data_IF_980836622664
#
_entry.id   IF_980836622664
#
_cell.length_a   1.000
_cell.length_b   1.000
_cell.length_c   1.000
_cell.angle_alpha   90.00
_cell.angle_beta   90.00
_cell.angle_gamma   90.00
#
_symmetry.space_group_name_H-M   'P 1'
#
loop_
_entity.id
_entity.type
_entity.pdbx_description
1 polymer ?
#
# COMPACT_ATOMS: atom_id res chain seq x y z
N UNK A 1 -4.37 6.89 0.18
CA UNK A 1 -5.27 7.43 -1.29
C UNK A 1 -6.28 5.98 -1.60
N UNK A 2 -7.31 5.99 -0.38
CA UNK A 2 -8.11 4.97 -0.57
C UNK A 2 -9.49 4.93 -1.45
N UNK A 3 -9.80 6.33 -1.95
CA UNK A 3 -10.80 6.57 -2.72
C UNK A 3 -10.41 6.64 -3.86
N UNK A 4 -8.99 7.14 -4.58
CA UNK A 4 -8.37 7.18 -5.61
C UNK A 4 -8.24 6.08 -6.21
N UNK A 5 -7.57 4.54 -5.49
CA UNK A 5 -7.07 3.59 -6.06
C UNK A 5 -8.61 2.77 -6.09
N UNK A 6 -9.71 2.97 -5.38
CA UNK A 6 -11.20 2.53 -6.03
C UNK A 6 -11.58 3.01 -6.98
N UNK A 7 -11.42 3.74 -7.09
CA UNK A 7 -11.67 4.85 -8.41
C UNK A 7 -10.87 4.57 -9.65
N UNK A 8 -10.18 4.31 -9.48
CA UNK A 8 -9.03 3.73 -10.42
C UNK A 8 -9.31 2.20 -10.96
N UNK A 9 -10.18 1.28 -10.02
CA UNK A 9 -10.07 0.10 -10.14
C UNK A 9 -8.75 -0.82 -10.12
N UNK A 10 -8.14 -0.53 -8.83
CA UNK A 10 -7.15 -1.04 -8.73
C UNK A 10 -7.45 -2.28 -7.86
N UNK A 11 -6.96 -3.56 -8.33
CA UNK A 11 -7.38 -4.56 -8.06
C UNK A 11 -7.31 -5.20 -6.39
N UNK A 12 -5.53 -4.64 -6.20
CA UNK A 12 -4.92 -4.93 -5.01
C UNK A 12 -4.50 -4.22 -4.42
N UNK A 13 -4.20 -3.87 -3.13
CA UNK A 13 -3.74 -2.80 -2.77
C UNK A 13 -2.82 -2.97 -1.15
N UNK A 14 -1.86 -3.26 -0.93
CA UNK A 14 -1.19 -3.21 0.05
C UNK A 14 -0.93 -2.09 0.78
N UNK A 15 -1.18 -1.20 1.67
CA UNK A 15 -0.80 -0.11 2.79
C UNK A 15 -0.15 -0.56 3.85
N UNK A 16 1.41 0.33 4.07
CA UNK A 16 2.36 0.13 5.61
C UNK A 16 2.29 1.75 5.70
N UNK A 17 2.06 1.30 7.08
CA UNK A 17 2.23 2.59 8.16
C UNK A 17 3.22 2.29 8.94
N UNK A 18 4.15 2.95 10.03
CA UNK A 18 4.81 2.79 11.19
C UNK A 18 3.74 3.20 12.06
N UNK A 19 2.36 3.93 12.35
CA UNK A 19 1.37 4.27 13.16
C UNK A 19 0.30 3.23 12.64
N UNK A 20 0.42 2.16 14.04
CA UNK A 20 -0.57 1.63 14.51
C UNK A 20 -2.42 2.47 14.35
N UNK A 21 -1.92 3.16 14.71
CA UNK A 21 -3.37 4.33 14.74
C UNK A 21 -3.92 4.94 13.09
N UNK A 22 -2.32 5.21 12.23
CA UNK A 22 -3.02 5.73 10.68
C UNK A 22 -3.57 4.18 10.38
N UNK A 23 -3.16 2.63 10.94
CA UNK A 23 -3.48 1.58 10.28
C UNK A 23 -5.32 1.62 10.39
N UNK A 24 -5.61 1.53 11.78
CA UNK A 24 -6.54 1.27 12.36
C UNK A 24 -7.54 2.63 11.44
N UNK A 25 -7.35 3.60 10.87
CA UNK A 25 -7.88 4.89 10.38
C UNK A 25 -8.25 4.12 8.87
N UNK A 26 -7.16 4.01 8.15
CA UNK A 26 -7.50 2.90 7.39
C UNK A 26 -8.49 1.94 6.99
N UNK A 27 -8.50 1.02 7.87
CA UNK A 27 -9.43 -0.24 8.07
C UNK A 27 -10.93 0.64 8.02
N UNK A 28 -11.07 1.73 9.04
CA UNK A 28 -12.31 1.87 9.26
C UNK A 28 -12.66 3.15 8.11
N UNK A 29 -12.59 3.39 6.98
CA UNK A 29 -12.44 4.10 6.26
C UNK A 29 -12.48 3.32 4.89
N UNK A 30 -11.52 2.19 4.56
CA UNK A 30 -12.49 0.83 3.98
C UNK A 30 -13.49 0.08 4.55
N UNK A 31 -14.08 -0.02 5.60
CA UNK A 31 -15.31 -0.36 6.07
C UNK A 31 -16.58 0.51 5.83
N UNK A 32 -16.27 1.46 5.90
CA UNK A 32 -17.52 2.91 5.11
C UNK A 32 -17.43 2.86 3.45
N UNK A 33 -16.42 2.60 3.15
CA UNK A 33 -16.26 2.70 1.33
C UNK A 33 -17.21 1.38 1.18
N UNK A 34 -16.96 0.24 1.90
CA UNK A 34 -18.00 -0.98 1.18
C UNK A 34 -19.25 -0.66 2.11
N UNK A 35 -19.33 -0.28 3.13
CA UNK A 35 -20.88 -0.42 3.41
C UNK A 35 -21.06 0.57 2.82
N UNK A 36 -21.38 1.84 2.08
CA UNK A 36 -21.60 2.83 1.49
C UNK A 36 -22.09 2.13 0.44
N UNK A 37 -21.47 1.54 -0.05
CA UNK A 37 -21.72 1.04 -1.55
C UNK A 37 -22.74 -0.11 -1.41
N UNK A 38 -22.93 -0.84 -0.89
CA UNK A 38 -24.21 -1.75 -0.52
C UNK A 38 -25.33 -1.38 -1.14
N UNK A 39 -26.18 0.14 -1.09
CA UNK A 39 -27.11 0.44 -1.69
C UNK A 39 -27.06 0.75 -3.06
N UNK A 40 -26.41 0.25 -3.98
CA UNK A 40 -26.29 0.18 -5.71
C UNK A 40 -25.79 -1.39 -6.37
N UNK A 41 -26.99 -1.46 -7.38
CA UNK A 41 -26.59 -3.08 -7.74
C UNK A 41 -25.12 -3.07 -8.28
N UNK A 42 -24.98 -2.02 -9.00
CA UNK A 42 -23.50 -1.68 -10.12
C UNK A 42 -22.25 -1.48 -9.29
N UNK A 43 -22.02 -0.98 -8.20
CA UNK A 43 -21.62 -0.42 -7.36
C UNK A 43 -20.83 -1.67 -6.77
N UNK A 44 -22.21 -2.61 -6.28
CA UNK A 44 -21.81 -3.73 -5.63
C UNK A 44 -20.44 -4.81 -6.09
N UNK A 45 -20.66 -5.04 -7.10
CA UNK A 45 -19.36 -5.70 -7.90
C UNK A 45 -18.09 -4.95 -7.93
N UNK A 46 -18.09 -3.88 -7.89
CA UNK A 46 -16.71 -3.19 -8.01
C UNK A 46 -16.10 -3.13 -6.32
N UNK A 47 -17.05 -3.41 -5.70
CA UNK A 47 -16.61 -3.48 -3.95
C UNK A 47 -15.72 -4.96 -3.66
N UNK A 48 -16.51 -5.77 -4.44
CA UNK A 48 -16.12 -7.44 -4.01
C UNK A 48 -14.52 -7.65 -4.64
N UNK A 49 -14.21 -7.00 -5.80
CA UNK A 49 -12.96 -6.49 -6.10
C UNK A 49 -11.70 -5.91 -5.43
N UNK A 50 -12.00 -5.32 -5.05
CA UNK A 50 -11.34 -3.94 -4.20
C UNK A 50 -10.89 -5.13 -2.75
N UNK A 51 -9.57 -5.39 -3.21
CA UNK A 51 -9.01 -5.88 -2.06
C UNK A 51 -7.73 -5.40 -1.46
N UNK A 52 -8.36 -4.51 -0.32
CA UNK A 52 -7.35 -3.67 0.30
C UNK A 52 -6.35 -4.32 1.84
N UNK A 53 -5.67 -4.17 1.92
CA UNK A 53 -5.12 -4.72 3.58
C UNK A 53 -4.09 -3.92 3.93
N UNK A 54 -3.91 -3.18 4.99
CA UNK A 54 -2.83 -2.30 5.95
C UNK A 54 -2.22 -3.31 6.95
N UNK A 55 -1.09 -3.05 6.93
CA UNK A 55 0.19 -3.07 7.89
C UNK A 55 0.49 -2.73 8.39
N UNK A 56 0.91 -2.58 9.83
CA UNK A 56 2.05 -2.11 10.41
C UNK A 56 3.08 -2.43 10.16
N UNK A 57 3.98 -1.78 10.62
CA UNK A 57 5.24 -1.99 10.41
C UNK A 57 6.28 -0.81 10.75
N UNK A 58 6.97 -1.08 11.54
CA UNK A 58 8.83 -0.38 12.00
C UNK A 58 9.79 -0.65 11.68
N UNK A 59 9.94 -1.95 10.69
CA UNK A 59 10.85 -2.81 10.19
C UNK A 59 11.29 -2.19 8.50
N UNK A 60 10.74 -0.49 7.95
CA UNK A 60 10.47 -0.52 6.80
C UNK A 60 11.34 0.84 6.75
N UNK A 61 12.83 0.60 6.03
CA UNK A 61 14.00 1.14 6.37
C UNK A 61 14.84 1.03 7.06
N UNK A 62 14.88 -0.51 8.33
CA UNK A 62 15.56 -0.58 8.66
C UNK A 62 15.90 -2.03 8.89
N UNK A 63 15.06 -2.76 8.23
CA UNK A 63 15.79 -4.47 8.46
C UNK A 63 15.68 -5.02 6.67
N UNK A 64 15.65 -6.16 6.92
CA UNK A 64 15.97 -6.52 5.24
C UNK A 64 15.14 -6.94 4.44
N UNK A 65 14.70 -6.40 3.60
CA UNK A 65 13.23 -6.23 2.27
C UNK A 65 12.24 -6.87 2.91
N UNK A 66 11.45 -6.30 3.19
CA UNK A 66 10.38 -7.21 3.39
C UNK A 66 9.09 -7.13 2.27
N UNK A 67 9.36 -8.65 1.96
CA UNK A 67 8.01 -9.42 0.97
C UNK A 67 6.68 -9.03 1.28
N UNK A 68 5.80 -8.24 0.57
CA UNK A 68 4.49 -8.01 1.06
C UNK A 68 3.87 -9.13 -0.22
N UNK A 69 3.93 -9.86 -0.66
CA UNK A 69 3.03 -10.94 -1.38
C UNK A 69 4.22 -12.46 -0.76
N UNK A 70 3.64 -13.33 -1.14
CA UNK A 70 4.08 -14.90 -1.73
C UNK A 70 5.06 -14.77 -2.03
N UNK A 71 4.95 -14.05 -3.25
CA UNK A 71 6.20 -14.29 -4.75
C UNK A 71 6.56 -12.69 -4.79
N UNK A 72 7.79 -12.69 -4.84
CA UNK A 72 8.79 -11.04 -5.25
C UNK A 72 8.39 -10.71 -6.37
N UNK A 73 8.26 -9.54 -6.92
CA UNK A 73 7.99 -8.89 -7.97
C UNK A 73 6.27 -8.84 -8.21
N UNK A 74 5.72 -8.52 -7.53
CA UNK A 74 4.40 -8.36 -7.59
C UNK A 74 3.69 -7.47 -7.88
N UNK A 75 3.78 -6.24 -7.46
CA UNK A 75 3.22 -5.29 -7.38
C UNK A 75 3.65 -4.43 -8.84
N UNK A 76 2.85 -3.44 -9.85
CA UNK A 76 2.43 -3.06 -10.88
C UNK A 76 3.40 -1.84 -10.46
N UNK A 77 2.47 -1.15 -9.11
CA UNK A 77 2.99 0.71 -8.90
C UNK A 77 3.57 0.07 -7.38
N UNK A 78 4.45 0.78 -7.15
CA UNK A 78 4.94 1.47 -5.56
C UNK A 78 4.82 3.31 -5.45
N UNK A 79 3.58 2.91 -4.36
CA UNK A 79 4.01 4.83 -4.29
C UNK A 79 4.35 5.40 -2.53
N UNK A 80 4.77 5.90 -2.52
CA UNK A 80 5.79 6.60 -1.32
C UNK A 80 4.81 8.13 -0.93
N UNK A 81 3.61 8.35 -0.96
CA UNK A 81 3.64 10.02 -1.06
C UNK A 81 3.63 10.74 0.32
N UNK A 82 4.76 11.71 -0.11
CA UNK A 82 4.79 12.37 1.18
C UNK A 82 5.77 12.04 2.50
N UNK A 83 6.06 10.38 2.39
CA UNK A 83 6.68 10.01 3.43
C UNK A 83 8.34 9.39 2.95
N UNK A 84 9.08 9.73 1.82
CA UNK A 84 9.98 9.73 1.52
C UNK A 84 11.23 10.03 2.37
N UNK A 85 11.48 11.33 2.23
CA UNK A 85 11.86 12.27 3.08
C UNK A 85 12.40 11.39 4.70
N UNK A 86 11.97 10.97 5.59
CA UNK A 86 11.58 10.56 6.67
C UNK A 86 12.72 9.28 6.66
N UNK A 87 13.34 8.66 5.35
CA UNK A 87 13.97 7.85 5.24
C UNK A 87 15.92 8.28 4.76
N UNK A 88 15.76 9.45 5.05
CA UNK A 88 16.79 9.90 4.66
C UNK A 88 17.84 10.55 5.61
N UNK A 89 17.51 9.87 6.97
CA UNK A 89 18.01 10.24 8.18
C UNK A 89 19.16 9.17 7.87
N UNK A 90 19.46 8.54 7.59
CA UNK A 90 20.83 7.57 7.18
C UNK A 90 20.83 7.03 5.57
N UNK A 91 22.06 6.82 4.85
CA UNK A 91 22.26 6.14 3.94
C UNK A 91 21.61 4.90 3.54
N UNK A 92 21.98 4.32 5.00
CA UNK A 92 21.28 2.38 5.45
C UNK A 92 20.17 2.45 5.39
N UNK A 93 19.22 3.72 6.03
CA UNK A 93 17.50 3.68 5.98
C UNK A 93 17.18 4.01 4.50
N UNK A 94 17.58 5.16 3.69
CA UNK A 94 17.06 4.90 1.87
C UNK A 94 17.50 3.75 1.27
N UNK A 95 18.59 3.26 1.32
CA UNK A 95 19.10 2.14 0.68
C UNK A 95 18.11 1.00 1.37
N UNK A 96 17.69 0.61 2.35
CA UNK A 96 16.58 -0.66 2.89
C UNK A 96 15.11 -0.30 2.29
N UNK A 97 15.08 0.92 2.08
CA UNK A 97 12.98 1.17 1.92
C UNK A 97 13.65 1.18 0.10
N UNK A 98 14.65 1.81 -0.88
CA UNK A 98 14.77 1.29 -2.08
C UNK A 98 15.02 -0.11 -2.52
N UNK A 99 15.46 -0.70 -1.68
CA UNK A 99 15.21 -2.36 -1.69
C UNK A 99 14.25 -2.98 -1.34
N UNK A 100 13.63 -2.76 -0.34
CA UNK A 100 12.36 -3.13 -0.38
C UNK A 100 11.12 -3.07 -1.66
N UNK A 101 11.38 -1.32 -2.04
CA UNK A 101 10.45 -1.15 -3.19
C UNK A 101 10.85 -2.06 -4.63
N UNK A 102 12.18 -2.16 -4.64
CA UNK A 102 13.24 -2.87 -5.90
C UNK A 102 12.39 -4.32 -5.66
N UNK A 103 12.29 -4.93 -4.70
CA UNK A 103 12.15 -6.31 -4.56
C UNK A 103 10.80 -6.82 -4.67
N UNK A 104 9.89 -5.63 -4.76
CA UNK A 104 8.02 -6.25 -4.51
C UNK A 104 7.61 -5.44 -5.88
N UNK A 105 8.83 -4.55 -6.82
CA UNK A 105 8.09 -4.01 -8.28
C UNK A 105 8.50 -4.99 -9.09
N UNK A 106 7.01 -5.27 -10.12
CA UNK A 106 7.43 -6.27 -11.32
C UNK A 106 8.90 -5.24 -12.39
N UNK A 107 9.11 -6.16 -12.86
CA UNK A 107 10.18 -5.32 -14.14
C UNK A 107 9.18 -4.32 -14.92
N UNK A 108 9.50 -3.19 -14.96
CA UNK A 108 9.00 -2.30 -15.97
C UNK A 108 7.53 -1.48 -14.59
N UNK A 109 7.45 -1.91 -13.76
CA UNK A 109 6.79 -1.15 -12.47
C UNK A 109 7.40 -0.27 -12.22
N UNK A 110 6.07 0.63 -11.60
CA UNK A 110 6.35 2.32 -11.13
C UNK A 110 6.56 2.64 -9.90
N UNK A 111 7.86 3.49 -9.50
CA UNK A 111 7.53 4.18 -7.72
C UNK A 111 7.42 5.47 -7.90
N UNK A 112 6.84 5.94 -7.09
CA UNK A 112 6.13 7.25 -7.36
C UNK A 112 6.11 7.83 -5.94
N UNK A 113 6.26 8.86 -5.48
CA UNK A 113 6.60 9.84 -4.50
C UNK A 113 6.36 11.21 -4.48
#
# INVERSE_FOLDING_TARGET
>A
DLNKWFDAKIANVVGVDLSQKEIQEANKRLHELRSKTRNGVVRNRLVDTFNARFLQSDSLGVSSPILFAKQRNQFDAVTCMFALHYFFGTEHSLRNLLTTVSANLKVGGFFVG
#
